data_IF_410678878659
#
_entry.id   IF_410678878659
#
_cell.length_a   1.000
_cell.length_b   1.000
_cell.length_c   1.000
_cell.angle_alpha   90.00
_cell.angle_beta   90.00
_cell.angle_gamma   90.00
#
_symmetry.space_group_name_H-M   'P 1'
#
loop_
_entity.id
_entity.type
_entity.pdbx_description
1 polymer ?
#
# COMPACT_ATOMS: atom_id res chain seq x y z
N UNK A 1 -50.39 0.75 -4.28
CA UNK A 1 -50.24 -0.96 -5.42
C UNK A 1 -50.67 -0.08 -6.60
N UNK A 2 -48.76 0.27 -7.12
CA UNK A 2 -48.86 0.09 -8.83
C UNK A 2 -48.33 -0.78 -8.80
N UNK A 3 -48.23 -2.21 -9.29
CA UNK A 3 -48.13 -3.42 -10.22
C UNK A 3 -46.63 -2.84 -11.24
N UNK A 4 -45.82 -3.47 -10.62
CA UNK A 4 -44.47 -3.40 -11.34
C UNK A 4 -44.90 -4.56 -12.51
N UNK A 5 -45.45 -3.92 -13.41
CA UNK A 5 -45.43 -4.70 -14.81
C UNK A 5 -44.13 -5.08 -15.33
N UNK A 6 -43.82 -6.63 -15.50
CA UNK A 6 -41.91 -7.12 -15.72
C UNK A 6 -42.36 -7.21 -17.30
N UNK A 7 -41.04 -6.18 -17.85
CA UNK A 7 -40.90 -6.43 -19.07
C UNK A 7 -40.58 -7.97 -19.55
N UNK A 8 -41.30 -8.72 -20.29
CA UNK A 8 -41.36 -9.74 -20.60
C UNK A 8 -41.81 -9.90 -21.76
N UNK A 9 -40.73 -9.18 -23.03
CA UNK A 9 -40.29 -9.29 -24.14
C UNK A 9 -39.19 -9.23 -24.67
N UNK A 10 -37.52 -9.63 -24.28
CA UNK A 10 -36.77 -8.85 -25.11
C UNK A 10 -36.89 -9.55 -26.27
N UNK A 11 -36.51 -8.42 -27.03
CA UNK A 11 -36.74 -8.41 -28.68
C UNK A 11 -35.16 -9.56 -28.92
N UNK A 12 -35.50 -10.29 -29.70
CA UNK A 12 -34.36 -11.14 -30.33
C UNK A 12 -32.92 -10.45 -31.06
N UNK A 13 -32.93 -9.21 -30.06
CA UNK A 13 -32.13 -7.93 -30.73
C UNK A 13 -31.38 -7.90 -29.46
N UNK A 14 -31.00 -8.26 -28.85
CA UNK A 14 -29.88 -7.58 -27.69
C UNK A 14 -28.52 -7.71 -27.76
N UNK A 15 -27.96 -6.66 -28.06
CA UNK A 15 -26.41 -6.55 -27.92
C UNK A 15 -25.84 -6.47 -26.99
N UNK A 16 -24.41 -7.28 -26.45
CA UNK A 16 -24.02 -6.93 -25.44
C UNK A 16 -22.43 -6.63 -26.01
N UNK A 17 -22.07 -5.45 -26.22
CA UNK A 17 -20.68 -5.21 -26.60
C UNK A 17 -20.08 -4.15 -25.31
N UNK A 18 -19.17 -4.87 -24.83
CA UNK A 18 -18.37 -3.85 -23.31
C UNK A 18 -17.74 -2.65 -24.13
N UNK A 19 -17.82 -1.19 -23.72
CA UNK A 19 -18.30 -1.07 -22.44
C UNK A 19 -19.85 -0.69 -22.78
N UNK A 20 -20.86 -1.16 -23.68
CA UNK A 20 -22.01 -0.91 -24.09
C UNK A 20 -23.38 -1.61 -24.18
N UNK A 21 -24.21 -1.84 -23.78
CA UNK A 21 -25.37 -2.46 -23.56
C UNK A 21 -26.55 -1.61 -24.50
N UNK A 22 -26.52 -2.35 -25.99
CA UNK A 22 -27.52 -1.90 -26.65
C UNK A 22 -29.28 -2.64 -26.50
N UNK A 23 -30.02 -2.17 -26.20
CA UNK A 23 -31.48 -3.10 -26.32
C UNK A 23 -32.63 -2.58 -27.07
N UNK A 24 -32.66 -3.41 -28.17
CA UNK A 24 -34.10 -3.01 -29.12
C UNK A 24 -35.04 -3.88 -28.49
N UNK A 25 -36.00 -2.92 -28.24
CA UNK A 25 -37.25 -3.58 -27.47
C UNK A 25 -38.54 -2.58 -28.09
N UNK A 26 -39.15 -3.89 -29.11
CA UNK A 26 -40.26 -3.51 -29.55
C UNK A 26 -42.12 -3.70 -28.90
N UNK A 27 -42.66 -3.06 -29.05
CA UNK A 27 -43.68 -3.11 -27.76
C UNK A 27 -44.82 -2.16 -28.60
N UNK A 28 -46.22 -3.15 -29.12
CA UNK A 28 -47.35 -2.80 -29.20
C UNK A 28 -47.19 -1.28 -30.39
N UNK A 29 -46.24 -1.76 -31.90
CA UNK A 29 -45.73 -0.68 -33.06
C UNK A 29 -44.83 0.56 -32.15
N UNK A 30 -43.67 0.47 -31.09
CA UNK A 30 -43.47 1.54 -30.89
C UNK A 30 -41.83 0.59 -30.81
N UNK A 31 -40.81 1.29 -31.09
CA UNK A 31 -39.14 0.55 -31.53
C UNK A 31 -38.23 1.43 -30.32
N UNK A 32 -38.19 0.43 -29.00
CA UNK A 32 -37.62 1.78 -28.47
C UNK A 32 -36.00 0.72 -28.30
N UNK A 33 -34.83 1.94 -28.59
CA UNK A 33 -33.76 1.87 -28.29
C UNK A 33 -33.00 1.85 -27.51
N UNK A 34 -32.39 1.31 -26.53
CA UNK A 34 -31.58 1.46 -25.14
C UNK A 34 -30.23 1.57 -25.26
N UNK A 35 -29.21 2.30 -25.47
CA UNK A 35 -27.80 1.72 -24.92
C UNK A 35 -27.40 2.93 -23.91
N UNK A 36 -26.68 2.07 -23.25
CA UNK A 36 -26.02 1.89 -21.90
C UNK A 36 -24.63 2.16 -21.91
N UNK A 37 -23.78 3.30 -21.26
CA UNK A 37 -22.53 2.94 -21.37
C UNK A 37 -22.10 3.43 -19.20
N UNK A 38 -21.25 3.16 -18.95
CA UNK A 38 -20.27 2.88 -18.12
C UNK A 38 -19.58 4.15 -18.21
N UNK A 39 -19.47 5.59 -18.19
CA UNK A 39 -18.50 6.75 -18.71
C UNK A 39 -17.40 6.70 -17.75
N UNK A 40 -16.47 6.78 -18.32
CA UNK A 40 -14.56 7.48 -17.58
C UNK A 40 -15.01 8.84 -18.22
N UNK A 41 -14.83 9.98 -16.55
CA UNK A 41 -14.75 10.92 -16.65
C UNK A 41 -13.66 12.14 -18.14
N UNK A 42 -12.72 10.81 -18.49
CA UNK A 42 -11.89 11.90 -19.48
C UNK A 42 -12.31 12.12 -21.00
N UNK A 43 -13.99 11.94 -21.36
CA UNK A 43 -14.11 11.98 -22.69
C UNK A 43 -15.07 13.15 -23.04
N UNK A 44 -15.10 14.13 -21.75
CA UNK A 44 -15.82 15.60 -21.72
C UNK A 44 -15.18 16.62 -22.20
N UNK A 45 -13.46 16.73 -22.66
CA UNK A 45 -13.41 17.69 -22.93
C UNK A 45 -13.02 17.69 -24.04
N UNK A 46 -13.59 16.69 -25.08
CA UNK A 46 -13.84 17.30 -26.73
C UNK A 46 -15.24 17.94 -27.07
N UNK A 47 -15.18 18.77 -26.95
CA UNK A 47 -16.20 19.63 -28.00
C UNK A 47 -17.80 19.55 -28.19
N UNK A 48 -18.47 18.82 -27.54
CA UNK A 48 -20.44 19.33 -27.45
C UNK A 48 -20.86 19.84 -26.14
N UNK A 49 -20.59 20.74 -26.41
CA UNK A 49 -21.86 21.66 -25.21
C UNK A 49 -23.20 21.32 -25.44
N UNK A 50 -23.87 20.39 -24.68
CA UNK A 50 -25.17 19.72 -24.89
C UNK A 50 -26.23 21.22 -25.02
N UNK A 51 -26.02 22.53 -24.63
CA UNK A 51 -26.52 23.64 -24.64
C UNK A 51 -26.63 24.47 -26.12
N UNK A 52 -25.65 23.77 -26.92
CA UNK A 52 -25.46 24.20 -28.72
C UNK A 52 -26.48 22.99 -29.39
N UNK A 53 -26.92 21.88 -29.06
CA UNK A 53 -28.19 21.08 -29.67
C UNK A 53 -29.39 21.68 -29.44
N UNK A 54 -29.82 22.03 -28.98
CA UNK A 54 -31.02 23.06 -28.65
C UNK A 54 -31.23 23.98 -30.01
N UNK A 55 -29.93 24.79 -29.69
CA UNK A 55 -30.08 25.87 -30.70
C UNK A 55 -29.68 25.38 -32.31
N UNK A 56 -29.73 24.23 -32.39
CA UNK A 56 -29.11 23.62 -33.86
C UNK A 56 -29.88 22.30 -34.18
N UNK A 57 -31.41 22.34 -33.83
CA UNK A 57 -32.15 21.66 -33.89
C UNK A 57 -32.39 21.55 -36.19
N UNK A 58 -31.88 23.09 -36.65
CA UNK A 58 -31.90 23.37 -38.09
C UNK A 58 -30.49 22.49 -38.62
N UNK A 59 -29.74 22.59 -38.07
CA UNK A 59 -28.37 21.83 -38.37
C UNK A 59 -28.52 20.33 -38.56
N UNK A 60 -29.03 19.67 -38.23
CA UNK A 60 -29.32 18.30 -37.60
C UNK A 60 -30.43 17.91 -39.37
N UNK A 61 -31.32 18.59 -39.75
CA UNK A 61 -31.90 18.34 -40.75
C UNK A 61 -31.32 18.29 -42.00
N UNK A 62 -29.69 19.12 -41.82
CA UNK A 62 -28.89 19.41 -43.08
C UNK A 62 -27.98 18.25 -43.03
N UNK A 63 -27.86 17.04 -42.29
CA UNK A 63 -27.35 16.02 -42.27
C UNK A 63 -27.16 15.10 -42.64
N UNK A 64 -26.68 14.20 -43.74
CA UNK A 64 -27.22 13.13 -43.92
C UNK A 64 -27.22 12.43 -42.88
N UNK A 65 -27.84 10.75 -43.76
CA UNK A 65 -27.94 10.00 -43.34
C UNK A 65 -26.56 9.48 -41.95
N UNK A 66 -25.61 9.20 -43.03
CA UNK A 66 -24.76 8.51 -42.14
C UNK A 66 -24.11 9.57 -40.85
N UNK A 67 -23.87 11.05 -41.35
CA UNK A 67 -23.28 11.75 -40.38
C UNK A 67 -24.51 11.95 -38.72
N UNK A 68 -25.58 11.66 -38.95
CA UNK A 68 -26.09 11.40 -37.97
C UNK A 68 -26.07 10.29 -37.32
N UNK A 69 -26.05 9.29 -38.08
CA UNK A 69 -25.73 7.74 -37.21
C UNK A 69 -24.19 7.95 -36.73
N UNK A 70 -23.10 8.53 -37.00
CA UNK A 70 -21.82 8.70 -37.06
C UNK A 70 -22.13 9.72 -35.74
N UNK A 71 -23.06 10.38 -35.58
CA UNK A 71 -23.43 11.22 -34.17
C UNK A 71 -23.65 10.67 -33.21
N UNK A 72 -24.41 10.06 -33.54
CA UNK A 72 -25.26 9.32 -32.61
C UNK A 72 -24.59 8.09 -32.17
N UNK A 73 -24.01 7.47 -32.62
CA UNK A 73 -23.13 6.72 -31.86
C UNK A 73 -21.50 7.47 -31.33
N UNK A 74 -21.40 8.39 -31.30
CA UNK A 74 -20.44 9.56 -30.71
C UNK A 74 -21.56 9.65 -29.12
N UNK A 75 -22.19 10.25 -29.57
CA UNK A 75 -23.17 10.36 -28.28
C UNK A 75 -23.71 9.19 -27.38
N UNK A 76 -23.77 7.80 -27.95
CA UNK A 76 -24.42 7.03 -27.70
C UNK A 76 -23.10 6.47 -26.74
N UNK A 77 -21.93 6.71 -26.71
CA UNK A 77 -20.63 6.57 -26.04
C UNK A 77 -20.74 7.35 -24.75
N UNK A 78 -21.36 7.92 -24.48
CA UNK A 78 -21.27 8.89 -23.25
C UNK A 78 -22.64 8.95 -22.71
N UNK A 79 -24.11 8.13 -23.19
CA UNK A 79 -25.21 8.51 -22.39
C UNK A 79 -26.41 7.82 -22.88
N UNK A 80 -27.33 7.64 -22.09
CA UNK A 80 -28.61 6.64 -22.37
C UNK A 80 -29.19 7.65 -23.68
N UNK A 81 -29.40 6.71 -24.67
CA UNK A 81 -30.54 7.54 -25.68
C UNK A 81 -31.73 5.98 -25.96
N UNK A 82 -32.84 6.93 -25.85
CA UNK A 82 -34.01 5.95 -26.27
C UNK A 82 -35.05 6.79 -27.69
N UNK A 83 -35.32 6.07 -28.17
CA UNK A 83 -35.55 6.13 -29.35
C UNK A 83 -37.40 5.79 -29.25
N UNK A 84 -38.12 6.81 -29.81
CA UNK A 84 -39.38 6.32 -29.22
C UNK A 84 -40.19 6.42 -30.65
N UNK A 85 -40.56 5.59 -31.48
CA UNK A 85 -41.99 5.57 -33.10
C UNK A 85 -42.68 5.77 -32.44
N UNK A 86 -43.58 7.66 -32.87
CA UNK A 86 -44.87 7.64 -32.75
C UNK A 86 -45.41 7.63 -34.46
N UNK A 87 -46.46 7.28 -34.71
CA UNK A 87 -46.91 6.86 -35.88
C UNK A 87 -46.67 7.55 -37.71
N UNK A 88 -46.13 8.38 -37.40
CA UNK A 88 -45.23 8.82 -38.58
C UNK A 88 -43.62 9.22 -38.06
N UNK A 89 -43.21 9.66 -37.03
CA UNK A 89 -41.87 10.03 -36.33
C UNK A 89 -41.38 9.29 -35.85
N UNK A 90 -40.21 9.10 -35.99
CA UNK A 90 -39.19 8.70 -35.01
C UNK A 90 -38.54 9.59 -34.18
N UNK A 91 -38.76 9.58 -32.93
CA UNK A 91 -38.19 10.81 -31.62
C UNK A 91 -37.00 10.00 -30.79
N UNK A 92 -35.62 10.54 -31.77
CA UNK A 92 -34.35 10.30 -30.43
C UNK A 92 -34.27 10.96 -29.15
N UNK A 93 -34.84 10.50 -28.25
CA UNK A 93 -34.48 11.18 -26.89
C UNK A 93 -33.31 10.53 -26.23
N UNK A 94 -32.39 11.78 -25.86
CA UNK A 94 -30.93 11.70 -25.50
C UNK A 94 -31.77 12.44 -24.38
N UNK A 95 -31.46 11.07 -22.58
CA UNK A 95 -31.60 11.44 -21.59
C UNK A 95 -29.78 11.72 -21.30
N UNK A 96 -28.94 13.24 -20.94
CA UNK A 96 -27.98 12.90 -20.37
C UNK A 96 -28.56 13.10 -19.06
N UNK A 97 -27.26 12.44 -18.05
CA UNK A 97 -27.41 12.43 -17.03
C UNK A 97 -26.42 13.03 -16.04
N UNK A 98 -25.48 14.36 -16.31
CA UNK A 98 -24.81 14.75 -15.88
C UNK A 98 -25.30 16.29 -15.73
N UNK A 99 -26.04 16.80 -16.56
CA UNK A 99 -26.60 18.15 -16.29
C UNK A 99 -28.26 18.19 -16.40
N UNK A 100 -28.75 18.84 -15.48
CA UNK A 100 -30.22 19.54 -15.68
C UNK A 100 -31.71 18.35 -16.32
N UNK A 101 -31.19 17.12 -16.34
CA UNK A 101 -32.46 15.97 -16.70
C UNK A 101 -32.83 16.91 -18.31
N UNK A 102 -32.40 17.66 -19.13
CA UNK A 102 -33.36 18.00 -20.38
C UNK A 102 -32.98 16.78 -21.14
N UNK A 103 -34.07 16.40 -21.84
CA UNK A 103 -34.19 15.80 -22.89
C UNK A 103 -34.06 16.43 -24.17
N UNK A 104 -32.73 16.15 -25.18
CA UNK A 104 -32.87 15.80 -26.58
C UNK A 104 -33.45 15.51 -27.63
N UNK A 105 -34.70 15.85 -28.29
CA UNK A 105 -35.34 15.31 -29.32
C UNK A 105 -35.27 15.51 -30.50
N UNK A 106 -34.66 14.49 -31.49
CA UNK A 106 -34.35 14.92 -32.65
C UNK A 106 -35.90 14.00 -33.79
N UNK A 107 -36.14 14.61 -34.01
CA UNK A 107 -37.58 14.45 -34.87
C UNK A 107 -37.11 14.18 -36.41
N UNK A 108 -37.68 12.93 -37.05
CA UNK A 108 -37.54 12.24 -38.42
C UNK A 108 -38.33 11.54 -38.81
N UNK A 109 -38.11 11.78 -39.84
CA UNK A 109 -39.92 11.52 -40.81
C UNK A 109 -39.84 9.55 -40.65
N UNK A 110 -40.65 9.01 -41.11
CA UNK A 110 -40.34 7.40 -41.31
C UNK A 110 -39.86 6.91 -41.82
N UNK A 111 -39.64 7.51 -42.81
CA UNK A 111 -38.37 6.56 -44.07
C UNK A 111 -37.16 6.91 -43.66
N UNK A 112 -37.03 7.77 -43.26
CA UNK A 112 -35.44 8.07 -42.61
C UNK A 112 -35.41 7.55 -41.42
N UNK A 113 -35.86 7.13 -40.73
CA UNK A 113 -35.88 6.52 -39.63
C UNK A 113 -35.63 4.80 -40.08
N UNK A 114 -36.24 4.42 -40.89
CA UNK A 114 -36.40 3.28 -41.19
C UNK A 114 -34.55 2.86 -41.91
N UNK A 115 -34.29 3.66 -42.60
CA UNK A 115 -32.75 3.72 -43.37
C UNK A 115 -31.96 3.44 -41.94
N UNK A 116 -32.37 4.32 -41.15
CA UNK A 116 -31.33 4.64 -40.09
C UNK A 116 -31.67 3.33 -38.83
N UNK A 117 -32.64 2.66 -38.53
CA UNK A 117 -32.21 1.49 -38.11
C UNK A 117 -31.75 0.34 -39.16
N UNK A 118 -32.16 0.25 -40.56
CA UNK A 118 -31.46 -0.82 -41.15
C UNK A 118 -30.02 -0.55 -41.01
N UNK A 119 -29.37 0.46 -40.91
CA UNK A 119 -27.76 0.75 -40.92
C UNK A 119 -27.49 0.30 -39.55
N UNK A 120 -27.71 1.09 -38.65
CA UNK A 120 -27.80 0.80 -37.18
C UNK A 120 -27.92 -1.03 -37.08
N UNK A 121 -28.48 -1.65 -37.81
CA UNK A 121 -28.81 -3.34 -37.53
C UNK A 121 -27.19 -3.67 -38.36
N UNK A 122 -27.31 -3.15 -39.74
CA UNK A 122 -26.25 -3.53 -40.09
C UNK A 122 -24.72 -3.27 -39.70
N UNK A 123 -24.40 -2.27 -38.77
CA UNK A 123 -23.69 -1.98 -38.14
C UNK A 123 -23.08 -3.07 -36.90
N UNK A 124 -24.37 -3.23 -36.16
CA UNK A 124 -24.43 -3.96 -35.09
C UNK A 124 -23.96 -5.52 -35.56
N UNK A 125 -24.38 -6.07 -36.40
CA UNK A 125 -23.91 -7.40 -36.58
C UNK A 125 -22.43 -7.50 -36.91
N UNK A 126 -22.17 -6.36 -37.84
CA UNK A 126 -20.30 -6.38 -37.83
C UNK A 126 -19.49 -5.92 -36.87
N UNK A 127 -20.21 -5.73 -36.10
CA UNK A 127 -18.92 -5.23 -34.32
C UNK A 127 -19.58 -6.55 -33.75
N UNK A 128 -20.85 -6.99 -33.71
CA UNK A 128 -20.98 -8.44 -32.78
C UNK A 128 -20.07 -9.69 -33.59
N UNK A 129 -19.43 -9.40 -34.90
CA UNK A 129 -18.62 -10.51 -35.44
C UNK A 129 -17.17 -10.29 -34.87
N UNK A 130 -16.97 -8.75 -34.96
CA UNK A 130 -15.35 -9.05 -34.26
C UNK A 130 -15.54 -8.86 -32.75
N UNK A 131 -16.47 -8.50 -32.23
CA UNK A 131 -16.41 -8.59 -30.59
C UNK A 131 -16.09 -10.26 -30.56
N UNK A 132 -16.98 -11.38 -31.14
CA UNK A 132 -16.62 -12.63 -31.12
C UNK A 132 -15.16 -12.85 -31.39
N UNK A 133 -15.17 -12.39 -32.10
CA UNK A 133 -13.38 -12.77 -32.81
C UNK A 133 -12.24 -12.38 -31.49
N UNK A 134 -12.44 -11.20 -31.29
CA UNK A 134 -11.46 -10.73 -30.09
C UNK A 134 -11.91 -11.51 -28.63
N UNK A 135 -13.03 -11.78 -28.28
CA UNK A 135 -13.67 -12.67 -27.60
C UNK A 135 -12.67 -14.26 -27.59
N UNK A 136 -12.54 -14.42 -28.44
CA UNK A 136 -11.77 -16.13 -28.90
C UNK A 136 -10.54 -15.89 -28.80
N UNK A 137 -9.82 -14.79 -29.39
CA UNK A 137 -8.29 -14.16 -28.98
C UNK A 137 -8.14 -13.54 -27.75
N UNK A 138 -8.84 -13.47 -27.05
CA UNK A 138 -8.13 -13.08 -25.44
C UNK A 138 -8.47 -14.56 -24.85
N UNK A 139 -9.73 -15.19 -25.01
CA UNK A 139 -9.74 -16.54 -23.76
C UNK A 139 -8.68 -17.66 -24.54
N UNK A 140 -7.88 -17.46 -25.47
CA UNK A 140 -6.74 -18.06 -26.32
C UNK A 140 -5.56 -17.55 -25.55
N UNK A 141 -5.11 -16.07 -25.30
CA UNK A 141 -4.44 -15.47 -24.64
C UNK A 141 -4.41 -15.62 -22.80
N UNK A 142 -5.25 -16.09 -22.20
CA UNK A 142 -5.66 -15.96 -21.17
C UNK A 142 -5.07 -18.07 -20.86
N UNK A 143 -5.71 -18.74 -22.17
CA UNK A 143 -4.95 -20.27 -21.83
C UNK A 143 -3.54 -20.23 -21.68
N UNK A 144 -3.27 -19.63 -22.98
CA UNK A 144 -1.40 -19.37 -22.66
C UNK A 144 -1.09 -19.02 -21.55
N UNK A 145 -1.38 -17.52 -21.23
CA UNK A 145 -1.08 -16.86 -19.87
C UNK A 145 -1.02 -18.43 -18.24
N UNK A 146 -2.28 -18.67 -18.75
CA UNK A 146 -2.02 -20.07 -17.40
C UNK A 146 -1.44 -20.95 -17.17
N UNK A 147 -0.86 -21.21 -18.44
CA UNK A 147 0.10 -22.39 -18.94
C UNK A 147 1.17 -21.99 -18.28
N UNK A 148 1.99 -21.01 -18.86
CA UNK A 148 2.92 -19.70 -18.30
C UNK A 148 3.23 -19.85 -17.01
N UNK A 149 2.12 -19.05 -16.12
CA UNK A 149 1.94 -18.78 -14.91
C UNK A 149 2.23 -20.57 -14.35
N UNK A 150 1.38 -21.54 -14.57
CA UNK A 150 1.76 -22.92 -14.16
C UNK A 150 3.11 -23.48 -14.52
N UNK A 151 4.03 -22.72 -15.59
CA UNK A 151 5.34 -23.76 -15.56
C UNK A 151 6.38 -22.70 -14.35
N UNK A 152 6.08 -21.08 -14.61
CA UNK A 152 6.53 -20.28 -13.52
C UNK A 152 6.20 -20.48 -11.44
N UNK A 153 5.07 -21.53 -11.48
CA UNK A 153 4.75 -21.33 -10.23
C UNK A 153 5.29 -22.93 -9.50
N UNK A 154 5.99 -23.94 -10.93
CA UNK A 154 6.65 -25.18 -10.69
C UNK A 154 8.20 -24.59 -10.79
N UNK A 155 8.57 -23.67 -11.17
CA UNK A 155 9.61 -23.18 -11.20
C UNK A 155 10.35 -22.44 -10.06
N UNK A 156 9.04 -21.45 -9.43
CA UNK A 156 9.34 -21.03 -7.79
C UNK A 156 9.42 -22.57 -6.91
N UNK A 157 8.90 -23.29 -7.42
CA UNK A 157 8.94 -23.97 -6.30
C UNK A 157 10.05 -24.90 -6.02
N UNK A 158 10.80 -25.28 -7.00
CA UNK A 158 12.01 -25.74 -7.40
C UNK A 158 13.09 -25.08 -7.00
N UNK A 159 12.69 -23.48 -7.33
CA UNK A 159 13.57 -22.65 -6.40
C UNK A 159 13.05 -22.77 -4.59
N UNK A 160 12.47 -22.65 -4.42
CA UNK A 160 11.90 -22.72 -3.10
C UNK A 160 12.56 -24.00 -2.06
N UNK A 161 12.58 -25.13 -3.06
CA UNK A 161 13.36 -26.73 -2.44
C UNK A 161 14.52 -26.52 -2.52
N UNK A 162 15.50 -26.13 -3.33
CA UNK A 162 16.47 -25.60 -3.52
C UNK A 162 17.46 -24.69 -2.12
N UNK A 163 16.79 -23.76 -1.84
CA UNK A 163 16.95 -22.50 -0.98
C UNK A 163 16.78 -23.53 0.21
N UNK A 164 15.53 -24.15 0.58
CA UNK A 164 15.50 -24.77 1.77
C UNK A 164 16.46 -25.80 2.05
N UNK A 165 16.98 -26.11 0.99
CA UNK A 165 18.16 -27.44 1.12
C UNK A 165 19.39 -26.73 1.44
N UNK A 166 20.15 -25.57 0.97
CA UNK A 166 20.93 -24.76 0.99
C UNK A 166 21.01 -23.92 2.60
N UNK A 167 19.35 -23.71 2.80
CA UNK A 167 19.91 -22.93 4.09
C UNK A 167 19.22 -24.22 5.37
N UNK A 168 18.90 -25.25 5.19
CA UNK A 168 18.82 -26.72 6.17
C UNK A 168 20.79 -27.06 6.08
N UNK A 169 21.66 -26.66 4.84
CA UNK A 169 23.11 -27.31 5.11
C UNK A 169 23.95 -26.46 5.73
N UNK A 170 23.06 -25.10 5.91
CA UNK A 170 23.84 -23.60 6.25
C UNK A 170 23.61 -23.61 8.04
N UNK A 171 22.13 -23.87 8.32
CA UNK A 171 22.07 -24.40 9.74
C UNK A 171 22.57 -25.64 10.17
N UNK A 172 23.39 -26.38 9.72
CA UNK A 172 24.43 -27.14 10.50
C UNK A 172 25.62 -26.93 10.62
N UNK A 173 26.27 -25.51 9.92
CA UNK A 173 27.57 -25.08 10.25
C UNK A 173 27.91 -24.04 11.38
N UNK A 174 26.43 -23.57 11.41
CA UNK A 174 26.24 -22.30 13.24
C UNK A 174 26.83 -23.13 13.88
N UNK A 175 27.72 -23.60 14.15
CA UNK A 175 27.93 -23.70 15.67
C UNK A 175 29.24 -22.59 15.71
N UNK A 176 29.39 -22.09 15.01
CA UNK A 176 30.68 -20.67 15.45
C UNK A 176 30.21 -19.72 14.02
N UNK A 177 29.13 -18.57 14.93
CA UNK A 177 29.16 -17.56 13.67
C UNK A 177 29.14 -16.45 14.26
N UNK A 178 30.47 -15.77 13.77
CA UNK A 178 30.90 -14.42 14.49
C UNK A 178 30.70 -13.33 13.33
N UNK A 179 30.57 -11.75 14.09
CA UNK A 179 30.55 -11.00 13.46
C UNK A 179 32.02 -10.54 13.14
N UNK A 180 31.64 -10.17 11.67
CA UNK A 180 33.16 -9.33 11.49
C UNK A 180 32.85 -8.29 10.71
N UNK A 181 33.53 -7.30 11.28
CA UNK A 181 33.40 -5.71 10.78
C UNK A 181 34.01 -5.49 9.42
N UNK A 182 33.09 -5.03 8.62
CA UNK A 182 33.75 -5.07 7.20
C UNK A 182 33.84 -3.60 6.97
N UNK A 183 33.16 -2.40 7.21
CA UNK A 183 33.26 -0.88 7.32
C UNK A 183 32.84 -0.34 8.68
N UNK A 184 33.21 1.40 8.59
CA UNK A 184 32.64 2.07 9.79
C UNK A 184 32.18 3.19 9.02
N UNK A 185 31.41 4.33 8.89
CA UNK A 185 30.93 5.51 8.87
C UNK A 185 31.34 6.32 10.42
N UNK A 186 32.73 7.04 10.46
CA UNK A 186 32.62 7.58 11.88
C UNK A 186 32.09 9.01 11.84
N UNK A 187 31.47 9.79 12.93
CA UNK A 187 30.50 10.60 13.13
C UNK A 187 30.08 10.96 11.83
N UNK A 188 29.08 9.38 11.42
CA UNK A 188 27.70 9.46 10.68
C UNK A 188 27.11 11.07 11.16
N UNK A 189 26.63 11.26 12.37
CA UNK A 189 25.87 12.14 12.64
C UNK A 189 26.89 12.62 14.20
N UNK A 190 26.24 14.19 14.34
CA UNK A 190 27.05 14.84 15.54
C UNK A 190 25.87 14.53 16.44
N UNK A 191 25.34 13.88 16.87
CA UNK A 191 24.61 12.91 18.37
C UNK A 191 24.15 11.48 18.08
N UNK A 192 23.46 11.07 18.73
CA UNK A 192 23.02 9.85 18.91
C UNK A 192 22.05 9.25 17.81
N UNK A 193 22.32 8.81 16.77
CA UNK A 193 21.70 7.56 15.84
C UNK A 193 20.59 7.02 16.15
N UNK A 194 19.25 7.71 15.78
CA UNK A 194 18.45 6.99 16.84
C UNK A 194 17.54 6.22 15.69
N UNK A 195 17.77 6.29 14.65
CA UNK A 195 16.89 4.91 14.09
C UNK A 195 17.67 4.90 12.65
N UNK A 196 17.83 3.73 11.92
CA UNK A 196 18.53 3.31 10.38
C UNK A 196 17.28 2.70 9.90
N UNK A 197 17.26 2.70 8.13
CA UNK A 197 16.08 1.91 7.21
C UNK A 197 16.95 1.94 6.31
N UNK A 198 16.72 0.71 5.50
CA UNK A 198 16.91 0.28 4.39
C UNK A 198 16.19 0.38 3.13
N UNK A 199 16.66 1.39 1.76
CA UNK A 199 15.42 1.13 0.70
C UNK A 199 15.38 -0.25 0.46
N UNK A 200 14.76 -0.44 -0.34
CA UNK A 200 14.56 -1.84 -1.55
C UNK A 200 15.55 -1.61 -2.43
N UNK A 201 16.14 -0.19 -2.71
CA UNK A 201 17.26 -0.40 -3.70
C UNK A 201 18.93 -0.76 -3.16
N UNK A 202 18.63 -0.52 -1.54
CA UNK A 202 19.83 -1.41 -0.76
C UNK A 202 20.64 0.26 -0.38
N UNK A 203 20.29 0.98 -1.03
CA UNK A 203 20.47 2.62 -0.03
C UNK A 203 20.26 2.38 1.14
N UNK A 204 20.68 3.38 1.98
CA UNK A 204 19.62 3.48 3.39
C UNK A 204 20.01 4.71 4.25
N UNK A 205 19.06 5.19 5.02
CA UNK A 205 18.66 6.47 5.77
C UNK A 205 19.11 6.55 7.10
N UNK A 206 19.38 7.24 7.61
CA UNK A 206 19.80 7.25 8.91
C UNK A 206 19.09 8.59 9.88
N UNK A 207 18.66 8.78 11.13
CA UNK A 207 18.31 9.41 11.26
C UNK A 207 18.66 9.80 13.04
N UNK A 208 18.78 11.03 13.29
CA UNK A 208 19.38 11.26 14.68
C UNK A 208 19.05 12.79 15.58
N UNK A 209 19.39 12.47 16.63
CA UNK A 209 19.00 13.77 17.83
C UNK A 209 19.65 14.79 17.61
N UNK A 210 20.50 15.46 16.11
CA UNK A 210 21.30 16.01 15.63
C UNK A 210 20.17 16.85 14.96
N UNK A 211 18.91 16.16 14.32
CA UNK A 211 17.80 16.97 14.05
C UNK A 211 17.78 16.62 12.43
N UNK A 212 18.52 15.93 11.87
CA UNK A 212 19.21 15.60 10.56
C UNK A 212 18.77 14.39 9.89
N UNK A 213 18.68 14.43 8.41
CA UNK A 213 17.96 12.68 7.96
C UNK A 213 19.58 12.94 7.16
N UNK A 214 19.82 11.74 7.22
CA UNK A 214 20.96 11.41 5.85
C UNK A 214 20.45 10.15 5.37
N UNK A 215 20.50 10.40 3.72
CA UNK A 215 20.52 8.88 2.69
C UNK A 215 22.33 8.64 2.07
N UNK A 216 22.71 7.65 2.38
CA UNK A 216 23.71 7.01 1.53
C UNK A 216 23.65 6.36 0.92
N UNK A 217 24.86 5.62 -0.13
CA UNK A 217 25.53 4.69 -0.98
C UNK A 217 25.08 3.71 -0.15
N UNK A 218 25.06 2.41 -0.73
CA UNK A 218 25.35 1.21 0.04
C UNK A 218 26.17 0.07 -0.62
N UNK A 219 27.00 1.01 -1.79
CA UNK A 219 28.75 0.47 -2.10
C UNK A 219 29.56 0.98 -1.40
N UNK A 220 29.47 2.47 -1.57
CA UNK A 220 30.73 3.08 -1.38
C UNK A 220 30.43 3.73 0.02
N UNK A 221 29.67 3.88 0.91
CA UNK A 221 29.30 4.12 2.29
C UNK A 221 29.06 5.84 2.43
N UNK A 222 28.80 6.59 0.85
CA UNK A 222 29.45 7.83 1.06
C UNK A 222 27.71 8.52 1.61
N UNK A 223 27.76 9.72 1.89
CA UNK A 223 26.87 10.41 2.46
C UNK A 223 25.90 10.80 0.81
N UNK A 224 24.68 10.58 0.33
CA UNK A 224 24.27 11.12 -1.20
C UNK A 224 23.34 12.60 -0.91
N UNK A 225 22.76 12.38 0.74
CA UNK A 225 22.13 13.70 1.05
C UNK A 225 21.88 13.72 2.36
N UNK A 226 21.76 14.89 2.93
CA UNK A 226 21.64 15.65 4.32
C UNK A 226 20.68 16.26 4.05
N UNK A 227 19.69 16.26 4.99
CA UNK A 227 18.26 17.13 4.74
C UNK A 227 18.85 17.79 6.23
N UNK A 228 18.95 19.12 6.67
CA UNK A 228 18.94 19.59 7.72
C UNK A 228 18.25 20.42 8.22
N UNK A 229 17.95 20.67 10.05
CA UNK A 229 16.75 20.98 10.89
C UNK A 229 15.39 20.63 9.66
N UNK A 230 15.50 19.02 9.88
CA UNK A 230 14.31 18.31 9.20
C UNK A 230 13.32 18.31 9.75
N UNK A 231 13.41 18.71 11.27
CA UNK A 231 12.43 18.58 12.78
C UNK A 231 13.08 19.49 13.26
N UNK A 232 12.39 20.23 14.48
CA UNK A 232 12.41 20.98 15.80
C UNK A 232 12.95 20.92 16.40
N UNK A 233 13.37 19.30 16.85
CA UNK A 233 13.84 18.48 17.72
C UNK A 233 14.30 16.87 16.94
N UNK A 234 14.86 16.74 17.82
CA UNK A 234 15.73 15.50 17.46
C UNK A 234 14.32 14.40 17.22
N UNK A 235 14.80 13.60 16.39
CA UNK A 235 13.77 12.82 15.53
C UNK A 235 14.19 11.32 15.81
N UNK A 236 13.04 10.52 15.94
CA UNK A 236 12.78 9.60 16.63
C UNK A 236 13.02 8.06 15.89
N UNK A 237 12.55 8.09 14.85
CA UNK A 237 11.79 6.91 14.22
C UNK A 237 12.04 7.61 12.59
N UNK A 238 12.69 6.43 11.14
CA UNK A 238 12.33 6.66 10.33
C UNK A 238 12.28 4.91 9.49
N UNK A 239 10.87 5.16 8.63
CA UNK A 239 9.78 4.26 8.25
C UNK A 239 10.39 4.81 6.65
N UNK A 240 10.51 3.11 5.85
CA UNK A 240 10.51 3.38 4.55
C UNK A 240 9.38 2.90 4.05
N UNK A 241 8.50 3.40 2.83
CA UNK A 241 7.66 2.72 2.19
C UNK A 241 8.12 1.80 0.62
N UNK A 242 8.98 2.68 0.06
CA UNK A 242 10.19 2.33 -1.02
C UNK A 242 10.92 3.20 -1.72
N UNK A 243 11.46 3.16 -2.81
CA UNK A 243 12.94 3.72 -3.52
C UNK A 243 12.38 5.34 -3.32
N UNK A 244 11.22 5.77 -2.99
CA UNK A 244 10.89 7.17 -3.21
C UNK A 244 10.16 8.02 -2.04
N UNK A 245 9.91 7.20 -1.03
CA UNK A 245 9.12 7.65 -0.15
C UNK A 245 9.23 7.03 1.34
N UNK A 246 9.51 8.18 2.14
CA UNK A 246 9.70 7.76 3.45
C UNK A 246 9.10 8.09 4.72
N UNK A 247 8.97 7.84 5.51
CA UNK A 247 8.50 9.22 6.86
C UNK A 247 9.09 9.32 7.76
N UNK A 248 9.17 10.66 8.86
CA UNK A 248 9.48 10.53 9.84
C UNK A 248 9.23 10.76 11.15
N UNK A 249 9.38 9.98 12.73
CA UNK A 249 8.65 11.04 13.72
C UNK A 249 9.31 11.47 14.48
N UNK A 250 9.23 11.93 15.33
CA UNK A 250 10.13 13.44 16.04
C UNK A 250 9.44 13.47 18.01
N UNK A 251 10.66 14.30 18.66
CA UNK A 251 10.28 14.71 19.92
C UNK A 251 9.42 15.57 19.92
N UNK A 252 9.32 16.59 18.33
CA UNK A 252 8.84 18.01 17.86
C UNK A 252 7.37 17.80 18.08
N UNK A 253 6.99 16.13 18.82
CA UNK A 253 5.72 15.70 18.31
C UNK A 253 4.84 15.82 16.67
N UNK A 254 5.47 16.01 15.45
CA UNK A 254 4.95 16.02 14.09
C UNK A 254 5.42 14.89 13.25
N UNK A 255 4.59 14.48 12.37
CA UNK A 255 5.01 13.08 11.43
C UNK A 255 5.39 14.10 9.79
N UNK A 256 6.11 13.59 9.89
CA UNK A 256 7.13 14.29 8.47
C UNK A 256 6.77 12.90 7.45
N UNK A 257 6.29 13.28 5.97
CA UNK A 257 6.81 12.15 5.11
C UNK A 257 7.24 13.39 3.79
N UNK A 258 8.29 12.70 3.46
CA UNK A 258 9.47 12.55 2.48
C UNK A 258 8.96 12.13 1.13
N UNK A 259 9.47 12.67 -0.07
CA UNK A 259 9.00 11.98 -1.48
C UNK A 259 10.09 12.68 -2.17
N UNK A 260 10.59 11.14 -2.94
CA UNK A 260 11.95 11.66 -3.97
C UNK A 260 11.29 12.24 -5.29
N UNK A 261 11.87 13.79 -5.72
CA UNK A 261 11.81 14.64 -6.54
C UNK A 261 13.14 14.72 -7.40
N UNK A 262 13.57 14.01 -8.52
CA UNK A 262 14.11 13.96 -9.29
C UNK A 262 15.56 13.00 -8.35
N UNK A 263 16.43 13.17 -7.73
CA UNK A 263 17.26 12.81 -7.19
C UNK A 263 17.25 13.03 -6.65
N UNK A 264 16.80 13.67 -5.25
CA UNK A 264 16.89 14.11 -3.99
C UNK A 264 15.34 14.05 -3.37
N UNK A 265 15.44 14.08 -2.00
CA UNK A 265 14.30 13.93 -1.21
C UNK A 265 13.48 15.58 -0.31
N UNK A 266 12.57 15.49 -0.65
CA UNK A 266 11.62 17.02 -0.60
C UNK A 266 10.63 16.40 0.50
N UNK A 267 10.45 17.07 1.55
CA UNK A 267 9.55 17.17 2.19
C UNK A 267 8.02 17.60 1.31
N UNK A 268 7.41 16.48 1.58
CA UNK A 268 5.95 16.18 0.59
C UNK A 268 4.59 16.30 1.32
N UNK A 269 4.66 16.40 2.47
CA UNK A 269 3.42 16.01 3.48
C UNK A 269 4.19 16.22 5.43
N UNK A 270 3.07 16.85 5.98
CA UNK A 270 3.59 17.53 7.43
C UNK A 270 2.20 17.42 8.25
N UNK A 271 2.53 16.48 9.29
CA UNK A 271 1.63 16.22 10.15
C UNK A 271 2.06 16.91 11.69
N UNK A 272 1.80 18.24 11.52
CA UNK A 272 1.70 19.27 12.40
C UNK A 272 1.01 18.67 14.31
N UNK A 273 1.64 18.72 15.10
CA UNK A 273 0.86 18.29 16.52
C UNK A 273 0.51 17.14 16.33
N UNK A 274 0.76 15.92 15.38
CA UNK A 274 0.55 14.82 15.30
C UNK A 274 -0.27 13.95 16.36
N UNK A 275 0.07 14.25 17.82
CA UNK A 275 0.34 13.98 18.73
C UNK A 275 0.65 14.99 20.00
N UNK A 276 0.28 14.86 21.48
CA UNK A 276 0.58 15.88 22.71
C UNK A 276 1.50 15.54 23.19
N UNK A 277 2.69 14.45 22.74
CA UNK A 277 3.94 14.33 23.35
C UNK A 277 4.74 12.97 22.35
N UNK A 278 6.14 13.54 22.35
CA UNK A 278 6.97 12.81 21.91
C UNK A 278 6.70 11.31 21.16
N UNK A 279 6.85 11.21 19.76
CA UNK A 279 6.26 9.99 18.83
C UNK A 279 7.49 9.10 19.19
N UNK A 280 7.33 8.08 19.64
CA UNK A 280 8.18 6.67 19.03
C UNK A 280 8.19 6.34 17.94
N UNK A 281 7.21 5.66 17.31
CA UNK A 281 7.41 4.65 16.42
C UNK A 281 6.60 5.15 14.92
N UNK A 282 6.52 5.32 14.47
CA UNK A 282 6.06 5.29 12.96
C UNK A 282 6.07 4.55 11.92
N UNK A 283 5.24 4.13 11.09
CA UNK A 283 5.14 3.13 9.87
C UNK A 283 4.17 3.19 9.10
N UNK A 284 4.10 3.07 7.79
CA UNK A 284 3.31 2.80 6.60
C UNK A 284 2.59 1.27 7.01
N UNK A 285 1.41 1.53 6.32
CA UNK A 285 0.30 0.32 5.96
C UNK A 285 0.80 0.04 4.47
N UNK A 286 0.39 -0.95 3.77
CA UNK A 286 0.58 -1.31 2.29
C UNK A 286 -0.53 -0.58 1.43
N UNK A 287 -1.55 -0.06 2.07
CA UNK A 287 -2.91 0.36 1.72
C UNK A 287 -2.73 2.25 1.36
N UNK A 288 -1.05 2.58 2.08
CA UNK A 288 -0.86 3.84 2.12
C UNK A 288 -0.88 4.63 3.38
N UNK A 289 -1.87 4.04 4.15
CA UNK A 289 -2.33 4.98 5.83
C UNK A 289 -0.70 4.83 6.71
N UNK A 290 -0.95 5.62 7.42
CA UNK A 290 -0.08 5.08 8.34
C UNK A 290 -0.46 5.09 9.72
N UNK A 291 0.39 4.56 10.84
CA UNK A 291 -0.08 4.19 12.05
C UNK A 291 1.09 4.92 13.18
N UNK A 292 1.18 5.87 13.73
CA UNK A 292 1.98 5.98 15.13
C UNK A 292 1.19 5.71 16.14
N UNK A 293 2.62 5.77 17.00
CA UNK A 293 2.63 5.62 18.43
C UNK A 293 3.47 6.64 19.10
N UNK A 294 2.71 7.08 20.27
CA UNK A 294 3.21 8.42 21.06
C UNK A 294 3.18 7.86 22.70
N UNK A 295 3.97 8.62 23.33
CA UNK A 295 3.87 8.86 24.61
C UNK A 295 2.48 9.45 25.44
N UNK A 296 2.33 10.40 24.61
CA UNK A 296 0.72 10.59 24.98
C UNK A 296 -0.32 9.95 25.40
N UNK A 297 0.07 8.23 25.72
CA UNK A 297 -0.87 7.50 25.59
C UNK A 297 -1.87 6.85 24.05
N UNK A 298 -1.65 7.59 23.26
CA UNK A 298 -2.64 7.36 21.93
C UNK A 298 -1.40 6.94 20.92
N UNK A 299 -2.27 5.61 20.26
CA UNK A 299 -1.91 4.98 18.66
C UNK A 299 -2.71 5.88 17.59
N UNK A 300 -2.46 6.37 16.82
CA UNK A 300 -2.88 6.73 15.87
C UNK A 300 -3.28 6.71 14.06
N UNK A 301 -4.54 6.10 13.71
CA UNK A 301 -4.13 5.71 12.21
C UNK A 301 -4.74 7.12 11.41
N UNK A 302 -3.71 7.27 10.53
CA UNK A 302 -3.75 8.29 9.34
C UNK A 302 -4.41 8.11 7.99
N UNK A 303 -5.60 8.56 7.62
CA UNK A 303 -5.90 7.81 6.33
C UNK A 303 -5.14 9.17 5.48
N UNK A 304 -5.13 8.63 4.03
CA UNK A 304 -4.32 9.86 3.32
C UNK A 304 -5.90 10.23 2.28
N UNK A 305 -6.34 11.41 2.11
CA UNK A 305 -7.20 11.75 1.19
C UNK A 305 -7.05 12.28 -0.07
N UNK A 306 -7.64 12.73 -0.69
CA UNK A 306 -7.63 12.78 -2.06
C UNK A 306 -6.47 14.16 -2.34
N UNK A 307 -6.31 15.11 -1.83
CA UNK A 307 -5.52 16.11 -2.03
C UNK A 307 -4.15 15.88 -1.24
N UNK A 308 -3.93 14.41 -0.94
CA UNK A 308 -2.75 14.31 -0.57
C UNK A 308 -2.35 14.82 0.54
N UNK A 309 -3.58 14.68 1.94
CA UNK A 309 -3.43 15.32 3.40
C UNK A 309 -3.47 14.12 4.13
N UNK A 310 -2.92 14.35 5.60
CA UNK A 310 -3.50 12.87 6.21
C UNK A 310 -4.29 13.50 7.50
N UNK A 311 -5.50 12.77 7.42
CA UNK A 311 -6.65 13.29 8.00
C UNK A 311 -6.41 11.71 9.65
N UNK A 312 -6.50 12.20 10.53
CA UNK A 312 -6.71 10.98 11.59
C UNK A 312 -7.88 10.49 11.68
N UNK A 313 -7.96 8.90 11.05
CA UNK A 313 -8.91 8.67 10.82
C UNK A 313 -9.60 7.93 12.42
N UNK A 314 -9.52 7.37 13.04
CA UNK A 314 -9.23 6.50 14.48
C UNK A 314 -8.14 6.16 15.07
N UNK A 315 -8.15 5.72 16.14
CA UNK A 315 -6.92 5.11 17.61
C UNK A 315 -6.79 4.88 18.60
N UNK A 316 -6.35 4.14 18.98
CA UNK A 316 -6.31 3.56 20.08
C UNK A 316 -5.95 4.47 21.60
N UNK A 317 -6.68 4.38 22.54
CA UNK A 317 -6.03 5.48 23.86
C UNK A 317 -5.98 5.02 24.82
N UNK A 318 -4.68 4.62 26.01
CA UNK A 318 -4.82 3.80 26.92
C UNK A 318 -3.93 4.66 27.81
N UNK A 319 -4.81 5.55 28.75
CA UNK A 319 -4.34 6.33 29.87
C UNK A 319 -3.38 6.00 30.64
N UNK A 320 -2.54 6.90 30.63
CA UNK A 320 -0.91 6.44 31.49
C UNK A 320 0.05 5.52 30.91
N UNK A 321 -0.50 5.15 29.58
CA UNK A 321 0.87 4.26 28.83
C UNK A 321 1.66 5.01 27.88
N UNK A 322 2.76 5.03 28.14
CA UNK A 322 3.57 5.52 27.12
C UNK A 322 3.56 4.89 25.68
N UNK A 323 3.66 4.57 24.78
CA UNK A 323 3.25 4.07 24.05
C UNK A 323 5.03 4.05 23.16
N UNK A 324 5.94 3.24 22.74
CA UNK A 324 7.72 2.93 22.42
C UNK A 324 7.48 2.61 20.95
N UNK A 325 6.79 0.93 20.66
CA UNK A 325 7.02 0.39 19.55
C UNK A 325 5.81 0.20 19.15
N UNK A 326 5.03 -0.18 17.95
CA UNK A 326 4.45 -0.78 16.99
C UNK A 326 4.95 -1.64 16.21
N UNK A 327 4.27 -3.31 16.08
CA UNK A 327 4.65 -3.73 14.78
C UNK A 327 3.22 -3.76 14.27
N UNK A 328 3.16 -4.06 13.11
CA UNK A 328 2.02 -4.58 12.14
C UNK A 328 1.91 -5.67 11.48
N UNK A 329 1.12 -6.91 11.42
CA UNK A 329 1.14 -7.96 10.64
C UNK A 329 0.13 -8.08 9.51
N UNK A 330 0.29 -7.73 8.68
CA UNK A 330 -0.62 -7.18 7.39
C UNK A 330 -1.71 -8.71 7.24
N UNK A 331 -0.98 -9.74 6.93
CA UNK A 331 -1.85 -10.81 6.72
C UNK A 331 -2.31 -11.51 7.71
N UNK A 332 -2.45 -10.97 9.18
CA UNK A 332 -3.63 -11.08 10.03
C UNK A 332 -4.41 -9.54 10.37
N UNK A 333 -4.16 -8.79 9.58
CA UNK A 333 -4.66 -7.28 10.76
C UNK A 333 -4.53 -7.34 12.19
N UNK A 334 -3.46 -7.84 12.60
CA UNK A 334 -2.70 -7.53 13.79
C UNK A 334 -2.15 -6.43 13.79
N UNK A 335 -2.39 -5.65 14.96
CA UNK A 335 -1.08 -4.31 15.51
C UNK A 335 -0.61 -4.85 17.12
N UNK A 336 0.40 -5.10 17.19
CA UNK A 336 1.20 -5.28 18.67
C UNK A 336 1.51 -3.49 18.48
N UNK A 337 1.42 -3.35 19.91
CA UNK A 337 1.51 -1.91 20.37
C UNK A 337 2.32 -2.28 21.87
N UNK A 338 3.34 -1.69 22.44
CA UNK A 338 4.26 -2.15 23.66
C UNK A 338 4.53 -0.94 24.32
N UNK A 339 4.10 -0.82 25.02
CA UNK A 339 4.05 0.25 26.60
C UNK A 339 5.29 0.08 27.35
N UNK A 340 5.30 1.11 27.98
CA UNK A 340 6.32 0.97 29.33
C UNK A 340 5.57 0.07 30.67
N UNK A 341 4.59 0.11 30.13
CA UNK A 341 3.19 -1.09 31.38
C UNK A 341 2.84 -2.07 30.81
N UNK A 342 2.45 -2.49 29.26
CA UNK A 342 1.91 -3.32 29.03
C UNK A 342 2.70 -3.67 27.51
N UNK A 343 1.99 -4.58 26.98
CA UNK A 343 1.70 -5.47 25.86
C UNK A 343 0.48 -5.35 25.16
N UNK A 344 -0.18 -4.73 24.30
CA UNK A 344 -1.58 -5.01 23.63
C UNK A 344 -1.14 -5.52 22.03
N UNK A 345 -2.47 -6.53 21.87
CA UNK A 345 -2.39 -6.94 20.71
C UNK A 345 -4.03 -6.37 19.90
N UNK A 346 -3.73 -5.57 19.04
CA UNK A 346 -5.34 -4.82 18.37
C UNK A 346 -5.71 -5.79 17.53
N UNK A 347 -6.62 -5.87 17.00
CA UNK A 347 -7.48 -6.50 15.73
C UNK A 347 -7.84 -5.07 15.02
N UNK A 348 -6.75 -4.95 13.75
CA UNK A 348 -7.40 -4.10 12.71
C UNK A 348 -8.44 -3.82 12.08
N UNK A 349 -9.15 -5.16 11.88
CA UNK A 349 -10.24 -5.62 11.25
C UNK A 349 -11.78 -4.57 12.14
N UNK A 350 -11.65 -5.10 13.46
CA UNK A 350 -12.98 -4.22 13.94
C UNK A 350 -12.34 -3.34 15.12
N UNK A 351 -10.89 -2.77 14.84
CA UNK A 351 -10.31 -1.66 15.70
C UNK A 351 -10.71 -2.40 17.32
N UNK A 352 -10.40 -3.08 17.83
CA UNK A 352 -11.22 -3.74 18.87
C UNK A 352 -9.53 -4.44 19.87
N UNK A 353 -9.28 -4.32 21.34
CA UNK A 353 -8.06 -4.99 21.82
C UNK A 353 -8.21 -6.90 21.31
N UNK A 354 -7.85 -7.31 20.88
CA UNK A 354 -7.34 -8.69 20.90
C UNK A 354 -6.96 -9.22 22.40
N UNK A 355 -5.69 -8.88 22.60
CA UNK A 355 -5.01 -10.18 23.66
C UNK A 355 -4.11 -8.52 24.31
N UNK A 356 -4.14 -8.76 25.87
CA UNK A 356 -3.05 -7.69 26.57
C UNK A 356 -2.56 -8.78 27.29
N UNK A 357 -0.77 -8.31 27.38
CA UNK A 357 0.14 -8.80 28.70
C UNK A 357 0.57 -7.21 29.28
N UNK A 358 0.02 -7.49 30.95
CA UNK A 358 0.63 -6.97 32.10
C UNK A 358 2.03 -6.94 31.88
N UNK A 359 2.78 -7.78 31.92
CA UNK A 359 4.04 -8.39 32.63
C UNK A 359 5.17 -7.68 30.85
N UNK A 360 4.39 -7.54 29.87
CA UNK A 360 5.42 -7.59 28.87
C UNK A 360 5.86 -5.99 28.52
N UNK A 361 6.68 -5.29 29.16
CA UNK A 361 7.33 -3.86 28.70
C UNK A 361 8.27 -3.72 27.39
N UNK A 362 8.38 -2.78 26.78
CA UNK A 362 9.11 -1.88 25.74
C UNK A 362 9.19 -0.66 25.69
N UNK A 363 10.53 -0.06 26.25
CA UNK A 363 10.64 1.50 26.44
C UNK A 363 11.42 1.96 25.01
N UNK A 364 11.83 0.80 24.48
CA UNK A 364 12.98 1.25 23.27
C UNK A 364 11.73 1.15 21.54
N UNK A 365 12.50 1.51 20.93
CA UNK A 365 11.70 1.61 19.34
C UNK A 365 11.82 0.76 18.50
N UNK A 366 13.15 -0.08 18.68
CA UNK A 366 13.92 -1.19 17.53
C UNK A 366 13.75 -2.41 18.02
N UNK A 367 13.10 -2.95 19.39
CA UNK A 367 13.11 -4.29 20.53
C UNK A 367 12.00 -4.71 19.65
N UNK A 368 11.19 -4.55 19.46
CA UNK A 368 9.55 -5.43 18.86
C UNK A 368 10.06 -6.00 17.21
N UNK A 369 9.97 -6.98 17.22
CA UNK A 369 10.61 -7.68 16.03
C UNK A 369 9.55 -8.59 15.69
N UNK A 370 9.23 -9.05 14.16
CA UNK A 370 8.67 -10.78 13.91
C UNK A 370 9.63 -11.40 13.36
N UNK A 371 9.48 -12.93 14.20
CA UNK A 371 10.65 -13.62 13.71
C UNK A 371 9.86 -14.34 12.83
N UNK A 372 8.85 -14.79 12.73
CA UNK A 372 7.76 -15.35 11.43
C UNK A 372 6.49 -15.13 11.63
N UNK A 373 5.39 -15.47 10.68
CA UNK A 373 3.87 -15.53 10.82
C UNK A 373 3.43 -15.77 12.10
N UNK A 374 3.90 -16.58 12.84
CA UNK A 374 3.55 -16.83 14.35
C UNK A 374 4.07 -16.84 15.26
N UNK A 375 5.47 -15.73 15.37
CA UNK A 375 5.89 -15.19 16.65
C UNK A 375 6.86 -14.02 16.26
N UNK A 376 6.22 -13.44 17.47
CA UNK A 376 7.09 -12.06 17.57
C UNK A 376 8.11 -12.33 18.50
N UNK A 377 8.45 -11.17 18.55
CA UNK A 377 9.92 -10.80 19.84
C UNK A 377 10.20 -9.85 20.25
N UNK A 378 10.37 -9.41 21.23
CA UNK A 378 10.09 -7.98 22.12
C UNK A 378 10.99 -8.21 23.24
N UNK A 379 11.81 -7.22 22.85
CA UNK A 379 12.91 -6.56 24.34
C UNK A 379 12.57 -4.99 24.37
N UNK A 380 13.36 -4.48 25.83
CA UNK A 380 13.36 -3.37 26.12
C UNK A 380 12.53 -2.97 27.63
N UNK A 381 12.34 -4.22 28.12
CA UNK A 381 12.30 -4.30 29.93
C UNK A 381 13.35 -4.26 30.47
N UNK A 382 12.96 -3.72 31.24
CA UNK A 382 14.22 -3.79 32.56
C UNK A 382 14.90 -5.28 33.33
N UNK A 383 14.04 -5.95 32.73
CA UNK A 383 14.19 -7.26 33.34
C UNK A 383 15.35 -8.03 32.70
N UNK A 384 16.01 -7.15 31.87
CA UNK A 384 16.54 -8.09 30.78
C UNK A 384 16.53 -9.28 30.27
N UNK A 385 15.24 -9.53 30.28
CA UNK A 385 14.36 -10.88 29.64
C UNK A 385 14.36 -10.32 28.03
N UNK A 386 14.04 -10.91 26.65
CA UNK A 386 13.46 -11.43 26.07
C UNK A 386 12.31 -12.02 25.47
N UNK A 387 11.42 -11.50 25.50
CA UNK A 387 10.26 -12.29 25.08
C UNK A 387 9.99 -12.68 23.55
N UNK A 388 9.80 -14.28 23.31
CA UNK A 388 9.05 -14.31 22.37
C UNK A 388 7.83 -15.05 22.36
N UNK A 389 6.59 -14.61 21.63
CA UNK A 389 5.24 -14.61 22.20
C UNK A 389 4.78 -15.47 20.65
N UNK A 390 4.65 -16.59 20.70
CA UNK A 390 3.64 -17.32 19.73
C UNK A 390 2.15 -16.58 19.62
N UNK A 391 1.71 -16.37 18.62
CA UNK A 391 0.54 -15.23 17.99
C UNK A 391 -0.85 -15.80 18.46
N UNK A 392 -0.72 -17.56 17.68
CA UNK A 392 -1.56 -18.34 17.69
C UNK A 392 -2.57 -18.48 18.61
N UNK A 393 -1.45 -18.96 19.98
CA UNK A 393 -1.87 -19.57 21.35
C UNK A 393 -1.50 -18.71 22.71
N UNK A 394 -0.70 -17.65 22.13
CA UNK A 394 -0.54 -16.36 23.55
C UNK A 394 0.46 -17.16 24.40
N UNK A 395 0.95 -18.18 23.58
CA UNK A 395 2.48 -19.00 24.33
C UNK A 395 3.69 -18.07 24.69
N UNK A 396 4.46 -17.60 25.70
CA UNK A 396 5.41 -16.87 26.06
C UNK A 396 6.60 -17.52 26.48
N UNK A 397 7.95 -17.63 25.32
CA UNK A 397 8.93 -17.59 26.13
C UNK A 397 10.07 -17.07 26.17
N UNK A 398 10.37 -17.20 27.21
CA UNK A 398 11.89 -16.34 27.83
C UNK A 398 13.04 -16.12 27.99
N UNK A 399 13.96 -15.41 27.18
CA UNK A 399 15.16 -15.72 26.61
C UNK A 399 16.08 -14.38 27.55
N UNK A 400 16.95 -15.26 28.21
CA UNK A 400 17.86 -14.38 29.65
C UNK A 400 18.99 -13.76 28.42
N UNK A 401 18.91 -12.43 28.94
CA UNK A 401 20.02 -11.54 28.26
C UNK A 401 20.68 -10.90 29.15
N UNK A 402 21.99 -10.20 28.98
CA UNK A 402 23.03 -9.71 29.66
C UNK A 402 22.83 -8.11 30.04
N UNK A 403 21.53 -7.68 29.55
CA UNK A 403 21.56 -6.07 29.19
C UNK A 403 19.96 -5.70 28.43
N UNK A 404 19.62 -4.57 28.83
CA UNK A 404 18.64 -4.16 28.22
C UNK A 404 18.64 -3.85 26.81
N UNK A 405 17.89 -4.67 26.22
CA UNK A 405 17.69 -5.04 24.59
C UNK A 405 17.45 -3.37 24.31
N UNK A 406 18.11 -2.68 22.86
CA UNK A 406 16.94 -2.04 22.30
C UNK A 406 17.28 -2.32 21.24
N UNK A 407 17.64 -3.11 20.38
CA UNK A 407 17.08 -3.51 19.01
C UNK A 407 17.48 -4.79 18.59
N UNK A 408 16.28 -5.43 17.82
CA UNK A 408 16.47 -6.75 17.56
C UNK A 408 16.27 -7.14 15.81
N UNK A 409 17.19 -7.93 15.75
CA UNK A 409 16.91 -7.53 13.83
C UNK A 409 17.06 -9.25 13.83
N UNK A 410 15.92 -10.05 12.88
CA UNK A 410 15.77 -11.31 12.86
C UNK A 410 16.27 -11.81 11.29
N UNK A 411 16.92 -12.26 10.93
CA UNK A 411 17.24 -13.04 9.91
C UNK A 411 16.99 -14.39 9.71
N UNK A 412 16.08 -14.34 8.93
CA UNK A 412 15.01 -15.42 8.76
C UNK A 412 16.01 -16.28 7.55
N UNK A 413 16.34 -15.98 6.55
CA UNK A 413 17.02 -17.17 5.81
C UNK A 413 18.38 -17.48 6.22
N UNK A 414 18.67 -16.80 7.64
CA UNK A 414 20.18 -17.82 8.50
C UNK A 414 19.70 -18.23 9.59
N UNK A 415 18.28 -18.43 10.14
CA UNK A 415 17.85 -19.22 11.16
C UNK A 415 18.38 -18.48 12.61
N UNK A 416 18.75 -17.06 12.49
CA UNK A 416 19.32 -16.42 13.70
C UNK A 416 18.59 -15.10 13.83
N UNK A 417 18.44 -14.50 15.28
CA UNK A 417 18.49 -12.56 15.45
C UNK A 417 19.48 -12.61 16.43
N UNK A 418 19.78 -11.48 15.53
CA UNK A 418 20.64 -10.44 16.45
C UNK A 418 20.18 -9.64 17.55
N UNK A 419 20.42 -9.23 18.70
CA UNK A 419 19.90 -8.38 19.87
C UNK A 419 21.07 -7.30 19.99
N UNK A 420 21.19 -6.07 20.58
CA UNK A 420 21.94 -5.12 21.12
C UNK A 420 21.21 -4.10 21.95
N UNK A 421 22.37 -3.61 22.41
CA UNK A 421 21.52 -2.58 23.56
C UNK A 421 22.29 -1.77 24.24
N UNK A 422 22.58 -1.38 25.38
CA UNK A 422 23.00 -0.60 26.57
C UNK A 422 24.35 -1.63 26.79
N UNK A 423 24.67 -2.52 26.52
CA UNK A 423 26.00 -3.55 26.76
C UNK A 423 27.24 -3.16 25.66
N UNK A 424 26.86 -2.51 24.32
CA UNK A 424 28.06 -2.43 23.32
C UNK A 424 28.14 -3.53 22.42
N UNK A 425 27.40 -4.48 22.78
CA UNK A 425 27.95 -5.74 22.25
C UNK A 425 26.32 -6.25 21.23
N UNK A 426 26.75 -7.06 20.39
CA UNK A 426 25.69 -7.37 19.59
C UNK A 426 25.85 -9.25 20.08
N UNK A 427 24.57 -9.27 20.38
CA UNK A 427 24.32 -11.17 20.81
C UNK A 427 23.83 -11.88 19.66
N UNK A 428 24.31 -12.91 19.19
CA UNK A 428 23.42 -13.75 18.43
C UNK A 428 22.68 -14.79 18.68
N UNK A 429 21.74 -15.08 18.43
CA UNK A 429 20.42 -16.40 19.43
C UNK A 429 20.22 -17.22 17.75
N UNK A 430 19.69 -18.12 17.75
CA UNK A 430 19.15 -19.45 17.03
C UNK A 430 17.84 -19.01 17.03
N UNK A 431 16.86 -18.59 16.14
CA UNK A 431 15.69 -18.85 15.89
C UNK A 431 14.73 -19.87 16.52
N UNK A 432 15.02 -20.85 16.21
CA UNK A 432 14.85 -21.93 16.33
C UNK A 432 14.47 -22.67 17.83
N UNK A 433 15.64 -22.67 18.80
CA UNK A 433 15.71 -22.75 20.28
C UNK A 433 16.28 -21.69 21.22
N UNK A 434 16.57 -20.67 20.65
CA UNK A 434 16.96 -19.40 21.40
C UNK A 434 18.69 -19.52 21.96
N UNK A 435 18.76 -20.51 21.49
CA UNK A 435 20.23 -20.52 21.78
C UNK A 435 21.31 -19.56 21.40
N UNK A 436 22.09 -18.97 22.31
CA UNK A 436 23.14 -17.86 22.02
C UNK A 436 24.22 -18.29 21.60
N UNK A 437 24.64 -18.13 20.26
CA UNK A 437 25.43 -18.83 19.39
C UNK A 437 26.97 -17.88 19.91
N UNK A 438 26.70 -16.72 19.98
CA UNK A 438 28.12 -15.82 20.00
C UNK A 438 27.35 -14.29 20.35
N UNK A 439 28.90 -13.58 20.92
CA UNK A 439 28.96 -12.46 21.20
C UNK A 439 29.88 -11.57 20.29
N UNK A 440 29.73 -10.48 19.66
CA UNK A 440 30.41 -9.55 19.36
C UNK A 440 30.52 -8.50 20.37
N UNK A 441 31.81 -8.61 21.03
CA UNK A 441 32.29 -7.17 22.02
C UNK A 441 33.07 -6.26 22.08
N UNK A 442 32.48 -4.81 22.68
CA UNK A 442 32.74 -4.15 22.00
C UNK A 442 32.49 -3.20 20.63
N UNK A 443 31.43 -3.88 20.44
CA UNK A 443 30.62 -3.57 19.02
C UNK A 443 30.79 -1.83 18.22
N UNK A 444 30.39 -1.78 19.74
CA UNK A 444 30.39 0.23 19.60
C UNK A 444 31.43 0.75 21.17
N UNK A 445 31.14 2.01 21.24
CA UNK A 445 32.11 2.54 22.16
C UNK A 445 30.58 3.34 22.71
N UNK A 446 29.31 3.26 22.52
CA UNK A 446 28.49 3.50 23.53
C UNK A 446 27.23 2.84 23.42
N UNK A 447 25.91 2.73 23.60
CA UNK A 447 24.53 2.52 23.25
C UNK A 447 24.23 1.86 22.47
N UNK A 448 24.37 0.61 21.81
CA UNK A 448 23.51 0.14 20.15
C UNK A 448 22.09 0.80 20.44
N UNK A 449 21.43 1.66 19.88
CA UNK A 449 20.28 1.99 19.46
C UNK A 449 19.41 0.93 18.44
N UNK A 450 20.24 0.57 17.73
CA UNK A 450 19.73 -0.64 16.67
C UNK A 450 20.49 -1.08 15.70
N UNK A 451 19.67 -2.34 15.34
CA UNK A 451 20.70 -2.97 14.68
C UNK A 451 19.40 -3.65 13.33
N UNK A 452 19.75 -3.78 12.18
CA UNK A 452 19.15 -4.43 10.76
C UNK A 452 20.12 -5.29 9.76
N UNK A 453 19.12 -5.52 9.01
CA UNK A 453 19.67 -6.66 7.97
C UNK A 453 19.55 -6.13 6.84
N UNK A 454 20.46 -6.15 5.94
CA UNK A 454 20.76 -5.62 4.53
C UNK A 454 20.49 -6.70 3.32
N UNK A 455 19.41 -6.54 2.53
CA UNK A 455 19.54 -7.55 1.47
C UNK A 455 20.39 -7.90 0.79
N UNK A 456 21.94 -7.08 0.59
CA UNK A 456 23.03 -7.63 0.13
C UNK A 456 23.81 -8.43 1.22
N UNK A 457 23.37 -9.02 2.16
CA UNK A 457 23.69 -9.94 3.19
C UNK A 457 24.71 -9.35 4.51
N UNK A 458 24.63 -7.79 4.48
CA UNK A 458 25.24 -7.65 5.79
C UNK A 458 24.31 -6.66 6.94
N UNK A 459 24.85 -6.93 8.06
CA UNK A 459 24.03 -6.39 9.11
C UNK A 459 24.54 -4.57 9.30
N UNK A 460 24.10 -3.96 9.34
CA UNK A 460 24.07 -2.30 10.14
C UNK A 460 23.66 -2.14 10.75
N UNK A 461 24.84 -1.56 12.11
CA UNK A 461 24.46 -1.59 13.59
C UNK A 461 24.78 0.32 13.59
N UNK A 462 23.81 0.97 14.68
CA UNK A 462 24.38 2.51 14.72
C UNK A 462 24.00 2.66 15.94
N UNK A 463 24.71 3.75 16.81
CA UNK A 463 24.67 3.89 18.20
C UNK A 463 25.28 5.12 18.32
N UNK A 464 24.47 5.23 19.81
CA UNK A 464 24.78 7.02 21.05
C UNK A 464 26.18 7.40 20.41
N UNK A 465 27.23 6.28 20.32
CA UNK A 465 28.43 6.86 19.77
C UNK A 465 28.89 7.56 18.03
N UNK A 466 27.37 7.72 17.36
CA UNK A 466 27.54 8.38 16.35
C UNK A 466 27.57 8.06 15.24
N UNK A 467 28.54 6.57 15.09
CA UNK A 467 29.09 5.56 14.13
C UNK A 467 27.63 4.59 13.50
N UNK A 468 28.00 4.51 12.06
CA UNK A 468 27.25 3.62 11.48
C UNK A 468 28.47 2.18 11.53
N UNK A 469 27.71 1.13 11.95
CA UNK A 469 29.05 -0.27 11.38
C UNK A 469 28.47 -1.19 10.59
N UNK A 470 28.72 -1.90 9.76
CA UNK A 470 28.61 -2.90 8.83
C UNK A 470 29.72 -4.27 8.85
N UNK A 471 28.78 -5.30 9.14
CA UNK A 471 29.05 -6.74 9.38
C UNK A 471 28.92 -7.56 8.51
N UNK A 472 29.29 -8.49 8.58
CA UNK A 472 29.17 -9.63 7.98
C UNK A 472 29.03 -10.85 8.81
N UNK A 473 28.22 -12.01 8.50
CA UNK A 473 28.14 -13.41 9.50
C UNK A 473 28.93 -14.17 8.65
#
# INVERSE_FOLDING_TARGET
>A
MSKNNEISSLSPYELEIPPWKIFLISKNKTLMIKIYKFITNELFENEFELNNLHKNKLLMSKLNIKEIIDFIIVLSKQNNISIIENKDKLTFSLISTLVNHENVDLILDKKQSEEIIKLIISQNIILKEEYEKIKKENNILIQKNSEEIKILENKIKDLEDKIFNINNKNKIQLTKCNLHLLNVITGAHTKIITSVSIFPSGNFISVSKDKTIKIWDNKEFHCIQTIRDAHSKGIAFVNIKDDFNFITSSADFDIKIWCKKKSIFELFSHIENAHSDKIGKVIFCNDGNIISCSKDSKIKIWEIDDNHNYQSLCGFEENGNCFFSILYIENRNLLIASSNKKTIIYNMNNHSRYKEFNDIICQTWNSLEKINDNKIIIGGGNDYVIKVININNFFIENIQNDFNCFGICNIENKGVFLVCGMSCEIVIFRSDNYDKISVCKNAHSDYIYGIDYMKNGLIISYSADSNIKFWYL
#
